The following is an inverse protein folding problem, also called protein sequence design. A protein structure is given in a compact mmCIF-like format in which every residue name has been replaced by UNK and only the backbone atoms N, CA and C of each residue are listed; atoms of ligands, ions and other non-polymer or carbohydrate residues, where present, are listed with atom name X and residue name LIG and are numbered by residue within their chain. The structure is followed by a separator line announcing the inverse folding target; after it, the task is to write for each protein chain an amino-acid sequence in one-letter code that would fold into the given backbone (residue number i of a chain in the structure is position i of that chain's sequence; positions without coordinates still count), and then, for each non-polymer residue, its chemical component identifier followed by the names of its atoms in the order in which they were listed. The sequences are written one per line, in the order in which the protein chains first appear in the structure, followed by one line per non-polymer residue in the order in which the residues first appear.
data_IF_871063004561
#
_entry.id   IF_871063004561
#
_cell.length_a   1.000
_cell.length_b   1.000
_cell.length_c   1.000
_cell.angle_alpha   90.00
_cell.angle_beta   90.00
_cell.angle_gamma   90.00
#
_symmetry.space_group_name_H-M   'P 1'
#
loop_
_entity.id
_entity.type
_entity.pdbx_description
1 polymer ?
#
# COMPACT_ATOMS: atom_id res chain seq x y z
N UNK A 1 -9.75 -24.61 -27.92
CA UNK A 1 -9.40 -22.91 -27.71
C UNK A 1 -9.75 -23.18 -26.11
N UNK A 2 -9.31 -22.63 -25.19
CA UNK A 2 -9.39 -22.39 -23.81
C UNK A 2 -9.87 -20.79 -23.74
N UNK A 3 -11.33 -20.03 -23.15
CA UNK A 3 -12.13 -19.38 -23.21
C UNK A 3 -11.22 -18.62 -21.91
N UNK A 4 -10.53 -17.78 -21.66
CA UNK A 4 -9.79 -17.17 -20.38
C UNK A 4 -11.16 -16.46 -19.11
N UNK A 5 -11.40 -16.81 -18.32
CA UNK A 5 -11.58 -16.04 -17.48
C UNK A 5 -11.39 -14.35 -17.23
N UNK A 6 -12.20 -13.29 -17.22
CA UNK A 6 -11.47 -12.24 -16.88
C UNK A 6 -12.34 -11.26 -15.63
N UNK A 7 -12.01 -10.23 -14.99
CA UNK A 7 -12.52 -9.45 -14.38
C UNK A 7 -11.85 -8.25 -14.79
N UNK A 8 -13.16 -6.99 -15.31
CA UNK A 8 -13.16 -5.50 -15.67
C UNK A 8 -12.08 -4.73 -14.40
N UNK A 9 -11.48 -4.27 -14.59
CA UNK A 9 -10.95 -2.96 -13.18
C UNK A 9 -11.53 -1.82 -13.87
N UNK A 10 -12.32 -1.19 -12.62
CA UNK A 10 -13.17 0.20 -12.59
C UNK A 10 -12.26 1.00 -11.78
N UNK A 11 -12.76 2.39 -12.22
CA UNK A 11 -12.45 3.30 -11.36
C UNK A 11 -13.04 3.99 -10.44
N UNK A 12 -14.05 3.80 -9.17
CA UNK A 12 -15.36 4.29 -9.09
C UNK A 12 -15.52 5.71 -8.16
N UNK A 13 -14.25 6.11 -8.28
CA UNK A 13 -14.23 7.69 -8.39
C UNK A 13 -14.35 8.05 -6.87
N UNK A 14 -14.03 6.92 -5.55
CA UNK A 14 -13.53 7.41 -4.55
C UNK A 14 -12.19 7.70 -4.22
N UNK A 15 -12.01 8.48 -3.77
CA UNK A 15 -10.97 9.29 -3.22
C UNK A 15 -10.54 8.52 -1.32
N UNK A 16 -9.37 7.67 -1.23
CA UNK A 16 -8.88 6.90 -0.05
C UNK A 16 -8.92 7.50 0.81
N UNK A 17 -7.95 9.36 0.29
CA UNK A 17 -7.41 10.08 1.83
C UNK A 17 -8.10 11.40 1.71
N UNK A 18 -9.08 11.30 1.40
CA UNK A 18 -9.77 12.87 1.46
C UNK A 18 -11.34 12.77 2.19
N UNK A 19 -11.51 13.06 3.01
CA UNK A 19 -12.69 13.04 3.71
C UNK A 19 -14.05 13.90 2.85
N UNK A 20 -13.59 14.35 1.87
CA UNK A 20 -13.79 15.63 1.18
C UNK A 20 -14.51 14.68 -0.21
N UNK A 21 -15.91 15.15 -0.55
CA UNK A 21 -16.22 14.89 -2.22
C UNK A 21 -16.04 15.52 -3.24
N UNK A 22 -14.49 15.39 -3.12
CA UNK A 22 -13.76 15.88 -4.40
C UNK A 22 -13.68 14.94 -5.38
N UNK A 23 -14.48 14.43 -5.93
CA UNK A 23 -14.16 13.28 -7.12
C UNK A 23 -13.46 13.89 -8.27
N UNK A 24 -12.98 14.80 -8.56
CA UNK A 24 -12.56 15.50 -9.99
C UNK A 24 -11.25 14.95 -9.61
N UNK A 25 -10.42 14.30 -8.99
CA UNK A 25 -9.03 13.96 -9.20
C UNK A 25 -8.67 12.70 -9.41
N UNK A 26 -9.88 11.61 -8.65
CA UNK A 26 -9.56 10.56 -8.89
C UNK A 26 -10.04 9.76 -10.08
N UNK A 27 -11.03 10.51 -10.89
CA UNK A 27 -10.76 9.95 -12.46
C UNK A 27 -9.48 9.84 -13.04
N UNK A 28 -8.32 10.81 -13.03
CA UNK A 28 -7.02 10.69 -13.51
C UNK A 28 -5.97 9.95 -13.32
N UNK A 29 -6.43 8.66 -13.35
CA UNK A 29 -5.86 7.41 -13.80
C UNK A 29 -5.82 6.68 -14.83
N UNK A 30 -4.61 6.10 -14.70
CA UNK A 30 -4.31 5.33 -16.18
C UNK A 30 -4.70 4.03 -15.76
N UNK A 31 -5.25 3.62 -14.88
CA UNK A 31 -5.91 2.14 -14.77
C UNK A 31 -7.76 2.50 -14.62
N UNK A 32 -7.87 1.18 -15.14
CA UNK A 32 -9.33 0.68 -15.30
C UNK A 32 -10.32 2.10 -16.05
N UNK A 33 -11.30 1.35 -16.42
CA UNK A 33 -12.33 2.43 -17.08
C UNK A 33 -13.19 3.38 -16.07
N UNK A 34 -13.16 4.02 -16.30
CA UNK A 34 -13.99 5.04 -16.13
C UNK A 34 -15.56 5.49 -16.00
N UNK A 35 -16.20 5.82 -14.87
CA UNK A 35 -17.20 5.21 -14.95
C UNK A 35 -18.06 6.18 -16.35
N UNK A 36 -17.55 6.22 -17.06
CA UNK A 36 -18.46 6.66 -18.07
C UNK A 36 -17.83 6.04 -19.41
N UNK A 37 -17.34 4.75 -18.98
CA UNK A 37 -16.91 4.08 -19.89
C UNK A 37 -17.10 2.38 -19.60
N UNK A 38 -17.93 1.82 -17.73
CA UNK A 38 -18.16 1.13 -17.51
C UNK A 38 -19.29 0.10 -18.21
N UNK A 39 -20.20 0.54 -18.76
CA UNK A 39 -21.30 -0.06 -20.08
C UNK A 39 -20.36 -0.44 -20.62
N UNK A 40 -20.03 0.21 -21.80
CA UNK A 40 -19.43 0.35 -22.81
C UNK A 40 -18.04 -0.81 -22.68
N UNK A 41 -17.71 -1.12 -21.75
CA UNK A 41 -16.50 -2.08 -21.21
C UNK A 41 -17.52 -3.30 -20.84
N UNK A 42 -18.03 -3.49 -20.32
CA UNK A 42 -19.19 -4.47 -19.96
C UNK A 42 -20.05 -5.71 -21.01
N UNK A 43 -20.50 -4.46 -22.18
CA UNK A 43 -20.81 -4.90 -23.11
C UNK A 43 -20.12 -5.74 -24.09
N UNK A 44 -19.14 -4.78 -24.58
CA UNK A 44 -17.49 -5.30 -25.33
C UNK A 44 -18.09 -6.77 -24.77
N UNK A 45 -17.03 -7.05 -23.21
CA UNK A 45 -16.68 -8.07 -22.91
C UNK A 45 -17.92 -9.19 -22.82
N UNK A 46 -18.91 -8.33 -22.67
CA UNK A 46 -19.78 -9.82 -22.73
C UNK A 46 -20.82 -10.28 -24.89
N UNK A 47 -20.04 -9.33 -25.38
CA UNK A 47 -20.48 -9.90 -26.79
C UNK A 47 -19.31 -10.42 -27.43
N UNK A 48 -17.88 -10.77 -26.69
CA UNK A 48 -16.56 -11.26 -27.28
C UNK A 48 -17.04 -12.56 -26.82
N UNK A 49 -17.18 -13.74 -27.62
CA UNK A 49 -17.22 -15.34 -27.25
C UNK A 49 -15.98 -15.86 -26.79
N UNK A 50 -14.97 -14.95 -26.94
CA UNK A 50 -13.61 -15.58 -26.40
C UNK A 50 -13.39 -15.63 -25.94
N UNK A 51 -13.87 -14.32 -24.40
CA UNK A 51 -13.63 -14.17 -23.29
C UNK A 51 -15.07 -14.71 -22.13
N UNK A 52 -14.89 -15.03 -21.17
CA UNK A 52 -16.05 -15.40 -20.08
C UNK A 52 -16.16 -14.17 -18.78
N UNK A 53 -16.42 -13.32 -18.63
CA UNK A 53 -16.65 -11.83 -17.83
C UNK A 53 -17.31 -12.55 -16.44
N UNK A 54 -16.39 -13.04 -15.59
CA UNK A 54 -16.99 -13.38 -14.05
C UNK A 54 -17.15 -12.25 -13.54
N UNK A 55 -16.90 -11.24 -13.83
CA UNK A 55 -17.08 -10.49 -12.65
C UNK A 55 -16.11 -8.60 -12.37
N UNK A 56 -16.02 -7.70 -11.67
CA UNK A 56 -15.35 -6.66 -12.13
C UNK A 56 -14.35 -6.04 -10.75
N UNK A 57 -13.44 -5.36 -10.82
CA UNK A 57 -12.29 -5.01 -9.95
C UNK A 57 -12.56 -3.61 -9.51
N UNK A 58 -11.61 -3.60 -8.47
CA UNK A 58 -11.12 -2.09 -8.14
C UNK A 58 -10.41 -1.96 -7.18
N UNK A 59 -9.28 -0.87 -6.95
CA UNK A 59 -7.79 -0.84 -6.16
C UNK A 59 -8.12 0.43 -6.14
N UNK A 60 -8.33 0.86 -4.50
CA UNK A 60 -8.21 2.98 -4.48
C UNK A 60 -7.22 3.01 -4.20
N UNK A 61 -5.92 2.48 -4.14
CA UNK A 61 -5.11 3.25 -3.21
C UNK A 61 -3.83 2.19 -2.54
N UNK A 62 -3.18 2.69 -1.62
CA UNK A 62 -2.36 2.48 -0.62
C UNK A 62 -2.07 3.20 0.50
N UNK A 63 -2.09 2.57 1.35
CA UNK A 63 -1.74 3.05 2.89
C UNK A 63 -3.29 4.04 3.31
N UNK A 64 -4.32 3.27 2.95
CA UNK A 64 -5.54 3.76 3.32
C UNK A 64 -6.07 2.92 4.74
N UNK A 65 -6.00 3.82 5.82
CA UNK A 65 -6.68 3.53 7.17
C UNK A 65 -7.85 3.94 7.32
N UNK A 66 -8.44 4.25 6.26
CA UNK A 66 -10.23 4.26 6.43
C UNK A 66 -10.60 2.87 5.98
N UNK A 67 -12.00 2.69 6.27
CA UNK A 67 -12.50 1.63 5.58
C UNK A 67 -14.11 2.31 4.84
N UNK A 68 -14.22 3.66 5.00
CA UNK A 68 -15.81 4.18 4.53
C UNK A 68 -15.22 3.84 2.69
N UNK A 69 -14.05 4.11 1.97
CA UNK A 69 -13.95 4.16 1.19
C UNK A 69 -13.85 2.92 0.24
N UNK A 70 -13.99 1.81 0.63
CA UNK A 70 -14.28 0.35 0.69
C UNK A 70 -15.68 0.42 0.43
N UNK A 71 -16.36 0.77 1.33
CA UNK A 71 -18.01 0.57 1.17
C UNK A 71 -18.43 1.21 0.49
N UNK A 72 -17.87 2.74 0.21
CA UNK A 72 -18.51 3.78 -1.02
C UNK A 72 -18.17 2.52 -2.33
N UNK A 73 -16.80 2.67 -2.61
CA UNK A 73 -16.58 1.54 -3.89
C UNK A 73 -17.20 0.67 -4.40
N UNK A 74 -17.29 -0.07 -2.91
CA UNK A 74 -18.68 -1.36 -3.01
C UNK A 74 -20.11 -1.27 -3.56
N UNK A 75 -20.78 0.32 -2.96
CA UNK A 75 -21.84 0.90 -3.54
C UNK A 75 -22.11 1.12 -4.84
N UNK A 76 -21.02 1.49 -4.91
CA UNK A 76 -21.26 2.38 -6.63
C UNK A 76 -20.86 0.89 -7.71
N UNK A 77 -20.12 -0.01 -7.68
CA UNK A 77 -20.05 -0.92 -7.77
C UNK A 77 -21.32 -2.00 -8.29
N UNK A 78 -21.30 -2.41 -6.96
CA UNK A 78 -22.49 -3.11 -7.14
C UNK A 78 -24.33 -2.42 -7.51
N UNK A 79 -24.13 -1.22 -7.36
CA UNK A 79 -25.40 0.12 -8.03
C UNK A 79 -25.19 -0.67 -9.76
N UNK A 80 -23.95 -0.30 -10.33
CA UNK A 80 -23.81 -0.26 -11.43
C UNK A 80 -24.18 -2.02 -12.01
N UNK A 81 -23.68 -2.80 -11.03
CA UNK A 81 -23.56 -4.52 -11.34
C UNK A 81 -25.32 -4.55 -11.76
N UNK A 82 -26.10 -3.85 -10.99
CA UNK A 82 -27.74 -4.06 -10.97
C UNK A 82 -28.29 -3.88 -12.56
N UNK A 83 -27.89 -2.61 -12.85
CA UNK A 83 -28.27 -2.07 -13.97
C UNK A 83 -27.67 -2.90 -15.34
N UNK A 84 -26.28 -3.77 -15.44
CA UNK A 84 -25.75 -4.31 -15.77
C UNK A 84 -26.68 -5.71 -16.24
N UNK A 85 -27.33 -6.36 -14.77
CA UNK A 85 -28.03 -7.18 -14.63
C UNK A 85 -29.19 -7.15 -15.86
N UNK A 86 -29.96 -5.74 -15.85
CA UNK A 86 -31.75 -5.50 -16.49
C UNK A 86 -31.07 -5.13 -17.65
N UNK A 87 -30.18 -5.14 -18.46
CA UNK A 87 -29.73 -4.65 -19.57
C UNK A 87 -29.28 -5.84 -20.40
N UNK A 88 -27.98 -6.22 -19.94
CA UNK A 88 -27.29 -6.93 -20.62
C UNK A 88 -27.17 -8.59 -19.88
N UNK A 89 -28.26 -8.95 -19.03
CA UNK A 89 -28.27 -10.22 -18.08
C UNK A 89 -26.62 -10.54 -17.58
N UNK A 90 -26.13 -9.54 -17.11
CA UNK A 90 -24.67 -9.77 -16.66
C UNK A 90 -25.04 -10.25 -15.16
N UNK A 91 -24.21 -11.61 -14.55
CA UNK A 91 -24.34 -12.26 -13.35
C UNK A 91 -22.80 -11.74 -12.65
N UNK A 92 -22.50 -11.12 -11.81
CA UNK A 92 -21.22 -10.66 -11.16
C UNK A 92 -21.14 -12.01 -10.34
N UNK A 93 -20.10 -12.81 -11.07
CA UNK A 93 -19.63 -13.85 -9.69
C UNK A 93 -18.42 -13.51 -8.91
N UNK A 94 -17.92 -12.71 -9.50
CA UNK A 94 -16.37 -12.43 -9.10
C UNK A 94 -16.70 -10.61 -8.32
N UNK A 95 -16.63 -10.10 -7.63
CA UNK A 95 -15.92 -8.99 -7.30
C UNK A 95 -14.18 -9.01 -6.19
N UNK A 96 -13.30 -8.60 -7.05
CA UNK A 96 -12.53 -8.11 -6.62
C UNK A 96 -12.38 -6.30 -5.64
N UNK A 97 -12.32 -6.11 -4.83
CA UNK A 97 -12.08 -4.78 -4.18
C UNK A 97 -10.18 -4.20 -3.85
N UNK A 98 -9.34 -5.42 -4.66
CA UNK A 98 -8.13 -4.79 -4.66
C UNK A 98 -7.44 -4.87 -2.88
N UNK A 99 -6.65 -4.44 -2.53
CA UNK A 99 -5.59 -4.50 -1.15
C UNK A 99 -5.75 -2.65 -0.70
N UNK A 100 -4.49 -2.09 -0.74
CA UNK A 100 -4.12 -1.14 -0.25
C UNK A 100 -4.63 -1.26 1.51
N UNK A 101 -4.50 -1.57 2.63
CA UNK A 101 -5.27 -1.81 3.72
C UNK A 101 -3.55 -1.21 4.37
N UNK A 102 -3.61 -0.17 5.19
CA UNK A 102 -2.36 -0.05 5.90
C UNK A 102 -2.05 -0.75 6.70
N UNK A 103 -0.90 -0.32 6.92
CA UNK A 103 0.30 -1.25 8.44
C UNK A 103 0.87 0.15 8.91
N UNK A 104 0.98 -0.23 10.01
CA UNK A 104 1.64 0.77 11.30
C UNK A 104 3.15 0.90 10.76
N UNK A 105 3.66 2.47 9.81
CA UNK A 105 5.47 2.39 10.38
C UNK A 105 5.32 3.53 11.04
N UNK A 106 4.80 4.37 11.93
CA UNK A 106 5.35 5.38 12.63
C UNK A 106 4.11 4.84 13.55
N UNK A 107 4.97 4.82 15.04
CA UNK A 107 4.08 4.92 16.80
C UNK A 107 3.40 6.19 16.68
N UNK A 108 3.12 7.38 16.08
CA UNK A 108 1.97 8.29 16.16
C UNK A 108 1.48 8.30 15.11
N UNK A 109 1.22 6.99 14.08
CA UNK A 109 0.18 6.83 13.09
C UNK A 109 -0.34 5.20 13.03
N UNK A 110 -0.97 5.02 14.02
CA UNK A 110 -1.81 3.93 14.24
C UNK A 110 -2.56 3.11 12.88
N UNK A 111 -2.83 2.08 12.76
CA UNK A 111 -3.19 1.85 11.17
C UNK A 111 -4.92 0.58 12.19
N UNK A 112 -5.57 0.36 11.31
CA UNK A 112 -6.71 -0.59 11.86
C UNK A 112 -6.31 -1.75 11.84
N UNK A 113 -6.67 -2.60 12.52
CA UNK A 113 -6.16 -4.16 12.50
C UNK A 113 -6.77 -4.76 11.28
N UNK A 114 -6.70 -5.62 10.66
CA UNK A 114 -7.01 -6.53 9.83
C UNK A 114 -8.79 -6.50 9.26
N UNK A 115 -9.02 -7.00 10.68
CA UNK A 115 -10.25 -7.56 10.77
C UNK A 115 -11.35 -6.49 10.47
N UNK A 116 -11.26 -5.33 11.09
CA UNK A 116 -12.04 -4.42 11.08
C UNK A 116 -12.27 -3.78 9.02
N UNK A 117 -11.13 -3.63 8.25
CA UNK A 117 -11.43 -4.30 6.84
C UNK A 117 -12.77 -5.20 6.08
N UNK A 118 -12.18 -6.58 6.75
CA UNK A 118 -12.98 -7.37 6.90
C UNK A 118 -13.98 -7.36 6.98
N UNK A 119 -14.40 -7.11 7.99
CA UNK A 119 -15.68 -6.97 8.15
C UNK A 119 -16.76 -5.58 7.83
N UNK A 120 -15.93 -4.79 7.45
CA UNK A 120 -16.62 -3.72 6.76
C UNK A 120 -16.94 -3.95 5.61
N UNK A 121 -16.00 -4.58 4.83
CA UNK A 121 -16.14 -4.98 3.47
C UNK A 121 -17.46 -5.82 3.11
N UNK A 122 -17.25 -7.02 4.04
CA UNK A 122 -17.98 -8.43 3.78
C UNK A 122 -19.58 -7.95 4.07
N UNK A 123 -19.77 -6.93 5.27
CA UNK A 123 -20.84 -6.35 5.66
C UNK A 123 -21.78 -5.25 4.74
N UNK A 124 -20.85 -5.06 4.12
CA UNK A 124 -21.49 -4.19 2.81
C UNK A 124 -21.62 -4.51 1.81
N UNK A 125 -20.76 -5.69 0.78
CA UNK A 125 -21.50 -6.23 0.45
C UNK A 125 -22.69 -7.16 0.32
N UNK A 126 -22.70 -8.28 2.05
CA UNK A 126 -23.46 -8.58 2.04
C UNK A 126 -25.07 -7.55 2.13
N UNK A 127 -24.97 -6.84 2.62
CA UNK A 127 -26.36 -6.02 2.98
C UNK A 127 -26.42 -5.19 1.61
N UNK A 128 -25.33 -4.47 0.82
CA UNK A 128 -25.68 -4.52 -0.34
C UNK A 128 -26.46 -5.23 -1.29
N UNK A 129 -25.77 -6.24 -1.22
CA UNK A 129 -26.37 -7.34 -2.04
C UNK A 129 -28.01 -7.73 -1.92
N UNK A 130 -28.19 -7.86 -0.80
CA UNK A 130 -29.50 -7.86 -0.10
C UNK A 130 -30.32 -6.88 -0.47
N UNK A 131 -30.30 -5.82 -0.36
CA UNK A 131 -30.99 -4.84 -0.56
C UNK A 131 -31.36 -4.67 -2.50
N UNK A 132 -30.07 -5.01 -3.50
CA UNK A 132 -30.71 -5.34 -4.74
C UNK A 132 -30.97 -6.41 -5.39
N UNK A 133 -31.07 -7.24 -4.23
CA UNK A 133 -31.16 -8.42 -4.86
C UNK A 133 -30.78 -9.55 -5.88
N UNK A 134 -29.30 -8.90 -5.21
CA UNK A 134 -28.24 -10.01 -6.51
C UNK A 134 -27.90 -10.91 -4.99
N UNK A 135 -27.10 -12.02 -6.28
CA UNK A 135 -26.83 -13.18 -5.91
C UNK A 135 -25.31 -12.57 -5.33
N UNK A 136 -25.15 -12.97 -3.94
CA UNK A 136 -23.30 -12.61 -3.54
C UNK A 136 -22.53 -13.44 -4.15
N UNK A 137 -21.38 -12.14 -4.84
CA UNK A 137 -20.17 -12.84 -5.21
C UNK A 137 -19.52 -13.33 -4.37
N UNK A 138 -18.38 -14.36 -5.02
CA UNK A 138 -17.26 -14.21 -4.83
C UNK A 138 -16.40 -13.54 -4.37
N UNK A 139 -15.92 -13.05 -3.10
CA UNK A 139 -15.06 -11.81 -2.58
C UNK A 139 -13.16 -11.81 -2.93
N UNK A 140 -12.92 -11.28 -3.52
CA UNK A 140 -11.39 -11.47 -3.45
C UNK A 140 -11.06 -10.07 -2.86
N UNK A 141 -9.77 -9.98 -2.22
CA UNK A 141 -8.58 -9.00 -1.75
C UNK A 141 -7.66 -9.18 -2.44
N UNK A 142 -6.67 -8.51 -2.21
CA UNK A 142 -5.18 -8.31 -2.91
C UNK A 142 -3.90 -7.69 -2.32
N UNK A 143 -4.31 -8.23 -0.86
CA UNK A 143 -3.28 -7.15 0.18
C UNK A 143 -1.85 -7.88 -0.09
N UNK A 144 -0.67 -7.11 -0.50
CA UNK A 144 0.63 -7.09 -0.71
C UNK A 144 0.81 -6.60 0.95
N UNK A 145 1.32 -5.14 1.03
CA UNK A 145 1.84 -4.70 2.08
C UNK A 145 1.47 -5.37 3.51
N UNK A 146 0.48 -5.64 4.09
CA UNK A 146 -0.24 -6.03 4.89
C UNK A 146 0.12 -7.08 5.58
N UNK A 147 0.38 -8.15 4.31
CA UNK A 147 0.88 -9.21 4.51
C UNK A 147 2.42 -9.29 5.16
N UNK A 148 3.34 -8.57 3.72
CA UNK A 148 4.55 -8.86 4.24
C UNK A 148 5.40 -6.95 4.46
N UNK A 149 4.42 -6.61 4.63
CA UNK A 149 5.03 -5.31 5.42
C UNK A 149 6.26 -5.42 6.94
N UNK A 150 5.37 -6.08 7.91
CA UNK A 150 5.30 -5.68 9.07
C UNK A 150 6.41 -7.53 9.50
N UNK A 151 6.42 -8.33 8.61
CA UNK A 151 7.29 -9.45 8.40
C UNK A 151 9.11 -9.17 8.03
N UNK A 152 9.21 -7.90 7.77
CA UNK A 152 10.68 -7.81 7.13
C UNK A 152 11.02 -6.35 8.19
N UNK A 153 12.16 -7.08 8.73
CA UNK A 153 13.00 -5.67 9.73
C UNK A 153 14.53 -5.52 8.40
N UNK A 154 14.78 -4.54 7.84
CA UNK A 154 16.02 -3.98 7.92
C UNK A 154 17.39 -4.15 8.92
N UNK A 155 18.27 -4.20 8.39
CA UNK A 155 19.28 -4.27 9.65
C UNK A 155 20.43 -3.55 8.81
N UNK A 156 20.92 -2.43 9.63
CA UNK A 156 22.39 -1.74 9.15
C UNK A 156 23.38 -1.73 9.96
N UNK A 157 24.57 -1.68 9.76
CA UNK A 157 25.52 -1.46 10.66
C UNK A 157 25.67 0.10 10.34
N UNK A 158 25.99 0.39 11.66
CA UNK A 158 26.31 2.18 11.85
C UNK A 158 28.05 2.25 11.22
N UNK A 159 28.11 3.08 10.46
CA UNK A 159 29.60 3.54 9.86
C UNK A 159 30.16 5.37 10.63
N UNK A 160 29.68 6.27 10.77
CA UNK A 160 29.60 6.94 11.31
C UNK A 160 28.45 7.90 12.23
N UNK A 161 29.07 8.33 12.96
CA UNK A 161 28.28 9.47 13.63
C UNK A 161 28.86 11.06 13.55
N UNK A 162 28.27 12.01 13.07
CA UNK A 162 28.90 13.11 12.86
C UNK A 162 27.85 14.27 12.96
N UNK A 163 27.61 14.91 14.46
CA UNK A 163 27.81 16.03 14.94
C UNK A 163 27.62 16.99 14.50
N UNK A 164 26.62 17.79 13.94
CA UNK A 164 26.27 19.82 13.34
C UNK A 164 25.83 20.24 14.62
N UNK A 165 26.79 20.97 15.35
CA UNK A 165 26.34 21.40 16.94
C UNK A 165 25.10 22.54 16.13
N UNK A 166 23.94 22.78 16.66
CA UNK A 166 22.75 23.25 16.59
C UNK A 166 22.27 23.03 15.18
N UNK A 167 22.79 22.15 14.57
CA UNK A 167 22.18 21.71 13.37
C UNK A 167 21.05 20.54 13.07
N UNK A 168 21.85 19.19 13.44
CA UNK A 168 21.54 17.81 13.49
C UNK A 168 22.70 17.15 13.39
N UNK A 169 22.66 15.60 14.24
CA UNK A 169 23.00 14.72 13.91
C UNK A 169 23.12 13.28 13.20
N UNK A 170 24.02 13.48 12.45
CA UNK A 170 23.77 12.35 11.41
C UNK A 170 23.91 11.11 12.08
N UNK A 171 23.63 9.67 11.56
CA UNK A 171 24.26 8.78 11.68
C UNK A 171 24.23 8.46 10.53
N UNK A 172 24.97 7.44 9.85
CA UNK A 172 25.57 7.11 8.69
C UNK A 172 25.90 5.57 8.29
N UNK A 173 24.55 4.92 8.08
CA UNK A 173 24.68 3.54 7.72
C UNK A 173 25.18 2.53 6.44
N UNK A 174 25.37 1.23 6.81
CA UNK A 174 25.98 0.49 5.37
C UNK A 174 25.03 -0.07 4.44
N UNK A 175 23.73 0.77 4.43
CA UNK A 175 22.61 0.64 3.27
C UNK A 175 22.07 2.07 2.60
N UNK A 176 21.62 2.31 2.37
CA UNK A 176 20.07 3.77 1.80
C UNK A 176 19.31 3.55 1.17
N UNK A 177 19.41 4.79 0.60
CA UNK A 177 18.25 4.35 -0.50
C UNK A 177 18.21 3.21 -1.96
N UNK A 178 19.23 2.81 -1.86
CA UNK A 178 19.47 1.38 -2.90
C UNK A 178 19.27 0.08 -2.38
N UNK A 179 18.65 0.20 -1.34
CA UNK A 179 17.57 -1.26 -0.52
C UNK A 179 16.61 -0.49 -0.09
N UNK A 180 16.42 0.54 0.48
CA UNK A 180 15.02 1.39 0.76
C UNK A 180 15.00 2.84 0.14
N UNK A 181 14.35 2.61 -1.24
CA UNK A 181 14.15 4.07 -1.84
C UNK A 181 13.13 4.83 -1.51
N UNK A 182 12.11 3.85 -0.22
CA UNK A 182 10.38 4.52 -0.09
C UNK A 182 10.70 5.98 0.43
N UNK A 183 11.45 6.39 1.50
CA UNK A 183 11.67 7.46 1.95
C UNK A 183 11.88 9.14 1.40
N UNK A 184 12.75 8.33 0.37
CA UNK A 184 13.38 9.57 -1.42
C UNK A 184 12.34 9.29 -1.79
N UNK A 185 11.85 8.65 -2.66
CA UNK A 185 10.91 8.72 -3.15
C UNK A 185 9.11 9.08 -2.96
N UNK A 186 9.22 8.52 -1.57
CA UNK A 186 7.54 8.68 -1.33
C UNK A 186 7.29 9.69 -0.24
N UNK A 187 8.09 10.44 0.72
CA UNK A 187 8.17 10.73 1.70
C UNK A 187 7.96 9.20 2.96
N UNK A 188 7.96 8.41 2.73
CA UNK A 188 7.78 7.82 3.82
C UNK A 188 8.33 7.37 5.11
N UNK A 189 7.61 7.51 6.01
CA UNK A 189 8.13 7.78 7.44
C UNK A 189 8.05 6.26 7.70
N UNK A 190 9.77 6.21 9.08
CA UNK A 190 9.52 4.92 9.48
C UNK A 190 10.31 4.70 10.91
N UNK A 191 10.06 3.74 11.64
CA UNK A 191 10.68 4.05 13.03
C UNK A 191 11.59 3.21 13.08
N UNK A 192 12.88 3.16 13.80
CA UNK A 192 14.00 2.82 14.34
C UNK A 192 14.53 2.56 15.23
N UNK A 193 15.20 1.29 15.61
CA UNK A 193 15.79 1.12 17.07
C UNK A 193 17.17 0.78 17.22
N UNK A 194 18.20 1.31 17.68
CA UNK A 194 19.38 0.44 18.23
C UNK A 194 19.18 -1.21 18.51
N UNK A 195 19.22 -2.25 17.57
CA UNK A 195 19.14 -3.28 18.07
C UNK A 195 19.66 -4.11 19.15
N UNK A 196 21.39 -3.57 19.38
CA UNK A 196 22.14 -4.08 20.12
C UNK A 196 21.82 -3.20 21.70
N UNK A 197 21.06 -2.10 21.70
CA UNK A 197 21.33 -1.31 23.04
C UNK A 197 19.47 -1.22 23.23
N UNK A 198 18.99 -1.92 23.01
CA UNK A 198 17.33 -1.96 23.27
C UNK A 198 16.94 -1.46 24.76
N UNK A 199 17.64 -1.91 25.81
CA UNK A 199 17.63 -1.57 27.06
C UNK A 199 18.04 -0.11 27.49
N UNK A 200 18.83 0.47 26.46
CA UNK A 200 19.74 1.81 27.22
C UNK A 200 18.78 2.95 27.16
N UNK A 201 19.00 3.78 28.02
CA UNK A 201 18.23 5.18 28.14
C UNK A 201 18.96 5.93 27.61
N UNK A 202 18.20 7.44 26.88
CA UNK A 202 18.78 8.49 26.31
C UNK A 202 18.04 8.46 25.49
N UNK A 203 17.71 9.81 25.02
CA UNK A 203 16.89 10.13 23.88
C UNK A 203 17.67 11.22 22.72
N UNK A 204 18.84 11.30 22.14
CA UNK A 204 19.51 12.25 21.22
C UNK A 204 18.33 12.06 19.91
N UNK A 205 18.33 13.41 19.63
CA UNK A 205 17.68 13.29 18.00
C UNK A 205 18.58 13.61 17.40
N UNK A 206 18.02 12.15 15.82
CA UNK A 206 19.74 12.17 14.93
C UNK A 206 18.77 11.33 13.62
N UNK A 207 19.45 11.54 12.61
CA UNK A 207 18.80 11.39 11.24
C UNK A 207 19.46 10.57 10.86
N UNK A 208 19.10 9.09 10.52
CA UNK A 208 19.67 7.74 9.73
C UNK A 208 19.90 8.10 8.41
N UNK A 209 21.24 8.67 7.76
CA UNK A 209 22.10 8.53 6.27
C UNK A 209 22.05 7.35 5.73
N UNK A 210 22.00 6.87 4.72
CA UNK A 210 22.56 6.12 4.03
C UNK A 210 24.41 6.31 3.59
N UNK A 211 24.59 5.27 3.26
CA UNK A 211 26.16 5.61 2.59
C UNK A 211 26.53 6.42 0.96
N UNK A 212 25.03 6.85 0.02
CA UNK A 212 25.02 6.61 -1.03
C UNK A 212 25.65 8.46 -1.30
N UNK A 213 26.34 8.65 -2.46
CA UNK A 213 26.77 9.88 -2.82
C UNK A 213 25.07 11.10 -3.28
N UNK A 214 24.10 10.92 -2.18
CA UNK A 214 23.17 11.65 -2.90
C UNK A 214 22.48 12.34 -1.77
N UNK A 215 22.61 13.69 -1.46
CA UNK A 215 22.07 14.20 -0.78
C UNK A 215 20.40 14.08 0.61
N UNK A 216 19.87 13.09 -0.07
CA UNK A 216 18.45 12.66 -0.46
C UNK A 216 18.37 11.12 0.29
N UNK A 217 19.71 10.79 0.43
CA UNK A 217 20.07 9.39 1.02
C UNK A 217 19.84 9.36 2.50
N UNK A 218 18.35 9.72 2.77
CA UNK A 218 17.89 9.35 4.33
C UNK A 218 16.51 8.33 4.20
N UNK A 219 17.41 7.56 5.68
CA UNK A 219 16.16 6.75 5.38
C UNK A 219 15.33 6.59 7.13
N UNK A 220 15.43 7.58 7.62
CA UNK A 220 15.16 8.08 8.80
C UNK A 220 15.02 9.48 9.22
N UNK A 221 14.32 10.38 9.50
CA UNK A 221 14.53 11.56 9.54
C UNK A 221 14.06 12.40 10.60
N UNK A 222 15.07 12.62 11.67
CA UNK A 222 14.37 13.44 13.03
C UNK A 222 13.77 12.28 14.21
N UNK A 223 14.31 10.93 14.31
CA UNK A 223 14.31 10.11 15.29
C UNK A 223 15.06 9.98 16.55
N UNK A 224 14.76 9.78 17.64
CA UNK A 224 14.94 10.05 19.30
C UNK A 224 15.28 8.37 18.94
N UNK A 225 16.97 8.42 19.04
CA UNK A 225 17.75 7.19 19.77
C UNK A 225 18.61 7.26 20.96
N UNK A 226 18.94 6.18 21.89
CA UNK A 226 20.06 6.34 22.61
C UNK A 226 21.37 6.06 21.71
N UNK A 227 22.18 7.05 22.58
CA UNK A 227 23.55 7.59 21.92
C UNK A 227 24.23 6.39 21.28
N UNK A 228 24.46 6.61 20.20
CA UNK A 228 24.74 5.50 18.57
C UNK A 228 26.38 5.90 19.12
N UNK A 229 26.98 4.89 18.50
CA UNK A 229 28.24 4.72 18.06
C UNK A 229 28.78 3.95 16.51
N UNK A 230 29.58 4.18 16.29
CA UNK A 230 30.40 2.74 15.19
C UNK A 230 30.27 1.68 15.61
N UNK A 231 29.50 0.98 14.62
CA UNK A 231 29.40 -0.42 14.93
C UNK A 231 28.18 -0.77 15.64
N UNK A 232 27.59 0.02 16.15
CA UNK A 232 26.28 -0.56 16.37
C UNK A 232 25.12 -1.05 15.00
N UNK A 233 23.88 -1.93 15.49
CA UNK A 233 22.38 -2.02 14.44
C UNK A 233 21.85 -1.11 15.04
N UNK A 234 21.64 -0.43 13.25
CA UNK A 234 20.35 0.14 13.31
C UNK A 234 19.27 -1.10 12.84
N UNK A 235 18.08 -1.31 13.49
CA UNK A 235 16.92 -1.75 13.11
C UNK A 235 15.66 -0.73 12.47
N UNK A 236 15.14 -1.18 11.44
CA UNK A 236 14.51 -0.63 10.64
C UNK A 236 13.34 -1.42 10.68
N UNK A 237 11.85 -1.47 11.12
CA UNK A 237 10.79 -2.36 10.87
C UNK A 237 10.04 -2.19 10.01
N UNK A 238 9.31 -2.52 9.21
CA UNK A 238 8.04 -2.52 8.40
C UNK A 238 8.79 -2.98 6.59
N UNK A 239 9.71 -3.45 6.72
CA UNK A 239 11.03 -2.87 5.20
C UNK A 239 10.66 -4.26 4.42
N UNK A 240 9.60 -5.04 4.90
CA UNK A 240 9.42 -6.16 4.11
C UNK A 240 8.47 -6.28 2.50
N UNK A 241 7.96 -4.93 2.21
CA UNK A 241 7.24 -4.30 1.67
C UNK A 241 7.26 -3.33 0.46
N UNK A 242 8.17 -3.72 -0.37
CA UNK A 242 7.87 -2.40 -1.21
C UNK A 242 10.09 -2.38 -1.02
N UNK A 243 10.46 -2.33 -0.48
CA UNK A 243 12.18 -2.01 0.28
C UNK A 243 12.74 -2.87 -0.95
N UNK A 244 12.26 -4.30 -0.46
CA UNK A 244 13.64 -5.45 -1.61
C UNK A 244 12.72 -5.39 -3.14
N UNK A 245 11.80 -5.15 -3.09
CA UNK A 245 11.58 -5.40 -4.94
C UNK A 245 11.84 -4.11 -5.80
N UNK A 246 12.11 -3.14 -5.10
CA UNK A 246 12.32 -1.75 -5.53
C UNK A 246 14.09 -1.40 -5.12
N UNK A 247 14.22 -2.62 -4.75
CA UNK A 247 16.41 -2.39 -4.51
C UNK A 247 17.20 -2.24 -6.07
N UNK A 248 18.04 -1.40 -5.79
CA UNK A 248 18.69 -0.41 -6.90
C UNK A 248 20.40 -1.01 -6.78
N UNK A 249 21.11 -1.21 -7.63
CA UNK A 249 23.02 -1.09 -7.67
C UNK A 249 23.20 0.29 -8.07
N UNK A 250 22.66 1.08 -7.28
CA UNK A 250 22.81 2.30 -7.48
C UNK A 250 24.23 2.51 -6.39
N UNK A 251 25.35 3.18 -7.05
CA UNK A 251 26.85 3.32 -6.74
C UNK A 251 27.62 2.03 -6.55
N UNK A 252 27.01 1.00 -7.50
CA UNK A 252 27.55 -0.28 -7.76
C UNK A 252 26.85 -0.98 -6.64
N UNK A 253 26.19 -0.28 -5.61
CA UNK A 253 26.39 -1.44 -4.14
C UNK A 253 25.24 -2.70 -4.81
N UNK A 254 25.46 -3.78 -4.00
CA UNK A 254 25.25 -5.21 -4.11
C UNK A 254 23.79 -5.48 -3.49
N UNK A 255 23.04 -6.16 -3.75
CA UNK A 255 21.21 -6.02 -3.03
C UNK A 255 22.03 -6.62 -1.68
N UNK A 256 21.26 -6.35 -0.92
CA UNK A 256 21.17 -6.79 0.53
C UNK A 256 21.05 -8.38 0.42
N UNK A 257 21.44 -9.28 1.34
CA UNK A 257 21.02 -11.03 1.74
C UNK A 257 19.63 -10.49 2.72
N UNK A 258 18.70 -11.66 1.82
CA UNK A 258 17.33 -11.82 2.84
C UNK A 258 17.69 -13.46 3.71
N UNK A 259 17.74 -13.12 4.91
CA UNK A 259 17.50 -14.58 5.97
C UNK A 259 16.36 -14.90 6.20
#
# INVERSE_FOLDING_TARGET
GCTPDILLRLTPGVDPHTHKYLATGVIDSKFGFTQLKWEEAVAQAMSAPELNLLGLHFHLGSLIAEVEPYQEAIGAVLGFTTEMKRKYNFQLRELNVGGGFAIQYALDSPSPPISSYAEAIASKIISKCRELKLALPRLIVEPGRAIVGQAGVALYRVGVVKDIPGVRCYVSVDGGMADNIRPALYGSKYEAVVANKMSEEGAEKVTIAGKFCESGDILVKDINLPPVSAGDIIAIPDCGAYCLPMASNYNSSLKPAIV
#
